data_IF_734072143196
#
_entry.id   IF_734072143196
#
_cell.length_a   1.000
_cell.length_b   1.000
_cell.length_c   1.000
_cell.angle_alpha   90.00
_cell.angle_beta   90.00
_cell.angle_gamma   90.00
#
_symmetry.space_group_name_H-M   'P 1'
#
loop_
_entity.id
_entity.type
_entity.pdbx_description
1 polymer ?
#
# COMPACT_ATOMS: atom_id res chain seq x y z
N UNK A 1 19.20 4.90 2.21
CA UNK A 1 19.78 5.96 1.81
C UNK A 1 21.55 6.13 2.18
N UNK A 2 21.60 4.99 2.82
CA UNK A 2 23.19 4.90 3.43
C UNK A 2 23.76 3.98 2.18
N UNK A 3 23.11 3.62 1.22
CA UNK A 3 23.67 3.05 -0.32
C UNK A 3 25.10 3.37 -0.94
N UNK A 4 25.93 4.16 -0.53
CA UNK A 4 26.83 4.61 -1.37
C UNK A 4 27.07 4.29 -2.73
N UNK A 5 26.88 3.21 -2.69
CA UNK A 5 27.27 2.00 -4.27
C UNK A 5 25.80 2.72 -5.56
N UNK A 6 24.45 2.52 -4.97
CA UNK A 6 23.32 3.21 -5.79
C UNK A 6 23.30 4.41 -6.19
N UNK A 7 23.35 4.73 -7.34
CA UNK A 7 22.68 6.01 -7.92
C UNK A 7 21.33 5.93 -8.39
N UNK A 8 19.94 5.72 -7.46
CA UNK A 8 18.93 5.91 -7.82
C UNK A 8 17.54 7.00 -7.70
N UNK A 9 16.68 7.00 -8.66
CA UNK A 9 16.05 8.02 -8.68
C UNK A 9 14.23 7.25 -8.26
N UNK A 10 14.39 7.94 -7.21
CA UNK A 10 12.56 8.24 -6.96
C UNK A 10 11.45 8.68 -7.69
N UNK A 11 10.35 7.84 -8.22
CA UNK A 11 9.35 7.82 -9.24
C UNK A 11 7.93 8.19 -8.64
N UNK A 12 7.07 9.29 -8.58
CA UNK A 12 5.91 8.73 -8.06
C UNK A 12 4.89 8.79 -9.23
N UNK A 13 4.19 8.45 -9.63
CA UNK A 13 3.14 7.97 -10.89
C UNK A 13 2.37 9.38 -10.20
N UNK A 14 2.39 9.92 -9.05
CA UNK A 14 0.85 10.64 -8.42
C UNK A 14 -0.43 9.50 -8.40
N UNK A 15 -0.59 8.34 -8.51
CA UNK A 15 -1.92 7.91 -8.22
C UNK A 15 -2.62 7.95 -6.68
N UNK A 16 -1.52 8.54 -5.93
CA UNK A 16 -2.12 8.23 -4.40
C UNK A 16 -1.67 9.95 -4.05
N UNK A 17 -2.29 10.79 -3.97
CA UNK A 17 -1.41 12.07 -3.69
C UNK A 17 -1.24 12.25 -2.53
N UNK A 18 -2.21 12.36 -1.69
CA UNK A 18 -2.28 12.84 -0.54
C UNK A 18 -1.66 11.45 0.87
N UNK A 19 -2.19 10.67 0.22
CA UNK A 19 -1.54 9.19 1.21
C UNK A 19 -0.47 8.97 1.11
N UNK A 20 0.41 9.06 -0.08
CA UNK A 20 2.04 8.96 -0.47
C UNK A 20 2.49 10.32 0.47
N UNK A 21 2.19 11.22 0.14
CA UNK A 21 2.70 12.55 0.44
C UNK A 21 2.83 12.25 2.09
N UNK A 22 1.97 12.15 3.04
CA UNK A 22 1.68 12.45 4.17
C UNK A 22 3.69 10.51 4.66
N UNK A 23 3.40 9.75 3.63
CA UNK A 23 4.40 8.50 4.02
C UNK A 23 5.62 8.87 3.89
N UNK A 24 5.94 9.58 2.45
CA UNK A 24 7.32 10.14 2.16
C UNK A 24 7.99 11.40 3.13
N UNK A 25 7.02 12.21 4.07
CA UNK A 25 7.44 13.47 4.52
C UNK A 25 7.39 12.67 6.05
N UNK A 26 6.87 11.39 6.06
CA UNK A 26 6.90 10.55 8.01
C UNK A 26 8.49 9.83 7.53
N UNK A 27 8.71 9.39 6.47
CA UNK A 27 10.00 9.20 6.07
C UNK A 27 10.83 9.82 5.49
N UNK A 28 10.99 11.49 5.19
CA UNK A 28 12.14 11.85 4.88
C UNK A 28 12.47 11.73 3.57
N UNK A 29 11.78 11.59 2.99
CA UNK A 29 11.80 11.00 1.43
C UNK A 29 11.17 11.93 0.61
N UNK A 30 12.01 12.22 -0.65
CA UNK A 30 12.19 13.03 -1.65
C UNK A 30 11.82 12.69 -2.89
N UNK A 31 10.71 12.70 -3.87
CA UNK A 31 10.57 12.06 -4.65
C UNK A 31 11.59 12.96 -6.04
N UNK A 32 12.37 12.52 -7.34
CA UNK A 32 13.16 12.93 -8.58
C UNK A 32 12.40 13.31 -9.37
N UNK A 33 11.24 12.49 -9.24
CA UNK A 33 10.29 13.01 -10.71
C UNK A 33 8.85 12.54 -10.23
N UNK A 34 8.08 13.47 -10.02
CA UNK A 34 6.37 13.19 -9.94
C UNK A 34 5.83 13.42 -11.12
N UNK A 35 4.93 12.34 -11.97
CA UNK A 35 4.24 12.80 -12.93
C UNK A 35 2.72 13.05 -12.77
N UNK A 36 2.16 13.15 -12.16
CA UNK A 36 0.86 13.99 -11.57
C UNK A 36 -0.01 13.27 -12.47
N UNK A 37 -0.15 11.70 -13.21
CA UNK A 37 -0.94 11.24 -13.40
C UNK A 37 -2.70 11.32 -13.29
N UNK A 38 -2.77 11.05 -11.69
CA UNK A 38 -4.07 11.30 -10.98
C UNK A 38 -4.81 12.43 -11.62
N UNK A 39 -6.20 11.69 -12.28
CA UNK A 39 -7.31 13.16 -12.45
C UNK A 39 -8.62 11.98 -11.98
N UNK A 40 -9.39 13.01 -11.61
CA UNK A 40 -10.78 12.36 -10.55
C UNK A 40 -11.14 12.14 -12.29
N UNK A 41 -12.07 10.96 -11.69
CA UNK A 41 -12.61 9.96 -12.62
C UNK A 41 -11.84 9.35 -13.62
N UNK A 42 -10.86 8.86 -13.58
CA UNK A 42 -9.88 8.06 -14.85
C UNK A 42 -10.64 6.96 -15.51
N UNK A 43 -10.52 6.60 -16.19
CA UNK A 43 -10.70 5.03 -16.03
C UNK A 43 -9.16 4.57 -16.40
N UNK A 44 -9.57 2.75 -16.27
CA UNK A 44 -8.17 2.32 -16.04
C UNK A 44 -7.21 2.58 -17.44
N UNK A 45 -7.65 3.11 -18.47
CA UNK A 45 -7.21 3.24 -20.22
C UNK A 45 -6.31 4.56 -19.84
N UNK A 46 -6.72 5.93 -18.82
CA UNK A 46 -6.57 6.50 -18.72
C UNK A 46 -5.13 6.58 -17.86
N UNK A 47 -5.22 5.83 -16.53
CA UNK A 47 -3.84 5.62 -15.72
C UNK A 47 -3.05 4.93 -16.84
N UNK A 48 -3.40 3.98 -17.52
CA UNK A 48 -2.39 2.90 -18.53
C UNK A 48 -1.59 4.15 -18.98
N UNK A 49 -2.41 5.29 -19.92
CA UNK A 49 -1.33 6.36 -21.07
C UNK A 49 -1.14 6.88 -20.23
N UNK A 50 -1.07 7.46 -19.04
CA UNK A 50 -0.68 8.32 -18.08
C UNK A 50 0.65 7.40 -18.04
N UNK A 51 1.01 6.55 -17.44
CA UNK A 51 1.74 5.76 -16.96
C UNK A 51 2.78 5.71 -17.92
N UNK A 52 2.75 4.79 -19.13
CA UNK A 52 3.03 4.49 -20.13
C UNK A 52 3.82 6.05 -21.05
N UNK A 53 3.23 7.09 -21.21
CA UNK A 53 3.84 8.03 -21.71
C UNK A 53 4.80 8.69 -20.78
N UNK A 54 4.22 8.76 -19.25
CA UNK A 54 5.22 9.37 -18.23
C UNK A 54 6.49 8.50 -18.28
N UNK A 55 6.32 7.37 -17.31
CA UNK A 55 7.30 6.33 -17.14
C UNK A 55 8.77 6.04 -18.41
N UNK A 56 7.64 6.20 -19.31
CA UNK A 56 8.44 6.16 -20.98
C UNK A 56 9.40 6.91 -21.04
N UNK A 57 9.27 8.66 -20.75
CA UNK A 57 10.01 9.82 -20.51
C UNK A 57 10.91 9.70 -19.64
N UNK A 58 11.20 9.58 -18.56
CA UNK A 58 11.72 9.41 -17.33
C UNK A 58 13.12 7.96 -17.44
N UNK A 59 12.43 6.79 -17.78
CA UNK A 59 13.58 5.50 -18.07
C UNK A 59 14.31 6.36 -19.52
N UNK A 60 13.92 6.67 -20.45
CA UNK A 60 14.93 6.91 -21.88
C UNK A 60 16.03 8.22 -21.28
N UNK A 61 15.17 8.73 -20.09
CA UNK A 61 16.37 9.95 -20.09
C UNK A 61 17.59 9.27 -19.16
N UNK A 62 17.07 8.69 -18.13
CA UNK A 62 17.67 8.56 -17.04
C UNK A 62 18.70 7.12 -17.36
N UNK A 63 17.95 5.79 -18.13
CA UNK A 63 18.90 4.92 -18.32
C UNK A 63 18.92 3.71 -17.15
N UNK A 64 17.99 3.51 -16.78
CA UNK A 64 18.41 2.54 -15.18
C UNK A 64 19.07 1.34 -15.99
N UNK A 65 19.84 0.46 -14.75
CA UNK A 65 20.25 -0.69 -14.92
C UNK A 65 19.19 -1.60 -15.01
N UNK A 66 18.45 -1.48 -13.82
CA UNK A 66 17.48 -1.95 -12.82
C UNK A 66 16.22 -1.04 -12.30
N UNK A 67 14.70 -1.60 -13.01
CA UNK A 67 13.58 -0.75 -12.49
C UNK A 67 12.94 -1.57 -10.98
N UNK A 68 13.03 -0.70 -9.90
CA UNK A 68 12.38 -1.66 -9.19
C UNK A 68 10.94 -1.45 -8.87
N UNK A 69 9.79 -2.38 -8.50
CA UNK A 69 8.29 -1.73 -8.31
C UNK A 69 8.40 -2.57 -7.38
N UNK A 70 7.18 -2.12 -6.30
CA UNK A 70 6.42 -2.84 -5.51
C UNK A 70 5.28 -3.09 -5.31
N UNK A 71 4.49 -3.76 -5.16
CA UNK A 71 3.12 -4.46 -5.37
C UNK A 71 2.25 -5.00 -6.16
N UNK A 72 1.45 -4.41 -6.60
CA UNK A 72 0.33 -4.81 -7.94
C UNK A 72 -0.61 -3.71 -8.61
N UNK A 73 -0.34 -3.13 -7.90
CA UNK A 73 -0.88 -1.14 -8.68
C UNK A 73 -0.54 -1.31 -10.55
N UNK A 74 -1.52 -0.59 -11.25
CA UNK A 74 -1.56 -0.09 -12.23
C UNK A 74 -0.15 0.55 -12.51
N UNK A 75 0.56 1.44 -11.21
CA UNK A 75 1.77 1.58 -11.48
C UNK A 75 3.27 0.80 -12.27
N UNK A 76 2.96 -0.61 -11.33
CA UNK A 76 3.52 -1.36 -11.15
C UNK A 76 4.19 -2.48 -12.08
N UNK A 77 2.68 -2.83 -12.83
CA UNK A 77 2.76 -3.28 -14.02
C UNK A 77 2.88 -2.39 -15.18
N UNK A 78 2.52 -1.19 -15.07
CA UNK A 78 2.58 -0.54 -16.48
C UNK A 78 4.66 0.01 -16.64
N UNK A 79 4.62 0.40 -14.89
CA UNK A 79 6.01 0.42 -15.19
C UNK A 79 7.23 -0.83 -15.57
N UNK A 80 6.40 -1.84 -15.35
CA UNK A 80 7.50 -3.08 -15.83
C UNK A 80 7.47 -3.60 -17.41
N UNK A 81 5.88 -3.03 -17.67
CA UNK A 81 5.67 -2.71 -18.90
C UNK A 81 7.13 -2.24 -19.69
N UNK A 82 6.49 -0.52 -19.41
CA UNK A 82 8.02 0.32 -19.78
C UNK A 82 9.30 0.16 -20.07
N UNK A 83 9.59 -0.52 -18.83
CA UNK A 83 11.31 -1.21 -18.43
C UNK A 83 11.13 -2.39 -19.56
N UNK A 84 10.75 -3.18 -19.90
CA UNK A 84 10.55 -4.12 -20.82
C UNK A 84 10.88 -3.83 -21.99
N UNK A 85 10.07 -2.96 -22.90
CA UNK A 85 10.05 -1.92 -23.93
C UNK A 85 11.25 -1.46 -24.05
N UNK A 86 11.91 -1.25 -23.01
CA UNK A 86 13.11 -0.57 -23.12
C UNK A 86 14.42 -0.80 -22.98
N UNK A 87 14.09 -2.66 -22.64
CA UNK A 87 15.36 -3.82 -22.31
C UNK A 87 16.11 -3.35 -21.25
N UNK A 88 15.36 -3.13 -20.13
CA UNK A 88 15.70 -3.04 -18.68
C UNK A 88 15.33 -3.77 -17.81
N UNK A 89 16.05 -4.22 -16.53
CA UNK A 89 15.48 -5.49 -16.18
C UNK A 89 14.78 -4.97 -14.85
N UNK A 90 13.71 -5.68 -14.31
CA UNK A 90 12.77 -5.33 -13.45
C UNK A 90 13.15 -6.05 -12.12
N UNK A 91 13.17 -5.89 -11.40
CA UNK A 91 12.71 -6.65 -9.51
C UNK A 91 11.65 -5.91 -9.82
N UNK A 92 10.79 -6.63 -8.80
CA UNK A 92 9.51 -6.79 -8.32
C UNK A 92 9.40 -7.30 -6.72
N UNK A 93 8.96 -5.95 -6.17
CA UNK A 93 9.07 -6.43 -4.94
C UNK A 93 8.02 -6.79 -4.32
N UNK A 94 7.11 -7.59 -3.50
CA UNK A 94 6.50 -8.27 -3.31
C UNK A 94 5.74 -9.24 -4.01
N UNK A 95 6.45 -9.95 -5.03
CA UNK A 95 6.53 -10.62 -5.89
C UNK A 95 5.61 -12.31 -5.20
N UNK A 96 4.92 -12.61 -6.39
CA UNK A 96 4.24 -14.10 -5.80
C UNK A 96 3.32 -14.75 -5.12
N UNK A 97 2.57 -13.22 -4.50
CA UNK A 97 1.45 -13.34 -3.82
C UNK A 97 0.04 -13.54 -5.36
N UNK A 98 -0.28 -14.58 -4.50
CA UNK A 98 -1.90 -15.13 -5.57
C UNK A 98 -3.10 -15.70 -4.85
N UNK A 99 -4.06 -15.09 -5.42
CA UNK A 99 -5.64 -15.08 -4.46
C UNK A 99 -6.28 -16.22 -5.57
N UNK A 100 -5.81 -16.31 -6.95
CA UNK A 100 -5.92 -17.51 -8.14
C UNK A 100 -7.66 -17.24 -8.42
N UNK A 101 -8.13 -16.10 -8.14
CA UNK A 101 -9.13 -15.35 -9.18
C UNK A 101 -8.79 -14.62 -9.60
N UNK A 102 -8.61 -14.32 -10.69
CA UNK A 102 -8.41 -12.83 -11.59
C UNK A 102 -9.56 -11.55 -11.13
N UNK A 103 -10.38 -12.10 -11.14
CA UNK A 103 -11.23 -10.65 -10.62
C UNK A 103 -11.69 -10.36 -9.24
N UNK A 104 -10.38 -11.02 -8.52
CA UNK A 104 -10.47 -10.35 -6.73
C UNK A 104 -8.68 -10.58 -6.24
N UNK A 105 -8.40 -9.40 -6.02
CA UNK A 105 -8.66 -8.27 -6.14
C UNK A 105 -8.56 -7.60 -7.63
N UNK A 106 -9.86 -6.74 -8.16
CA UNK A 106 -9.31 -6.51 -9.02
C UNK A 106 -8.76 -4.96 -9.72
N UNK A 107 -7.99 -4.64 -10.28
CA UNK A 107 -7.31 -6.11 -11.40
C UNK A 107 -6.06 -5.98 -10.67
N UNK A 108 -5.68 -6.13 -9.65
CA UNK A 108 -4.63 -6.08 -8.99
C UNK A 108 -3.69 -7.72 -9.10
N UNK A 109 -5.13 -8.37 -8.80
CA UNK A 109 -4.41 -10.08 -9.16
C UNK A 109 -3.75 -10.05 -10.41
N UNK A 110 -4.33 -9.53 -11.56
CA UNK A 110 -3.65 -9.84 -12.73
C UNK A 110 -2.42 -8.77 -13.18
N UNK A 111 -2.05 -7.56 -12.13
CA UNK A 111 -1.36 -7.13 -12.64
C UNK A 111 -0.19 -7.70 -11.59
N UNK A 112 -0.38 -8.11 -10.83
CA UNK A 112 0.56 -8.78 -9.98
C UNK A 112 1.35 -9.81 -11.17
N UNK A 113 0.64 -10.95 -11.42
CA UNK A 113 0.92 -11.79 -11.94
C UNK A 113 1.62 -11.56 -13.45
N UNK A 114 1.45 -10.41 -14.10
CA UNK A 114 1.65 -9.92 -15.49
C UNK A 114 3.14 -9.19 -15.25
N UNK A 115 2.93 -8.73 -14.17
CA UNK A 115 4.41 -7.92 -13.61
C UNK A 115 5.42 -9.02 -13.21
N UNK A 116 4.93 -10.37 -12.74
CA UNK A 116 5.83 -11.21 -12.61
C UNK A 116 6.56 -11.88 -13.76
N UNK A 117 5.69 -11.89 -14.58
CA UNK A 117 5.84 -12.28 -16.01
C UNK A 117 7.18 -11.51 -16.67
N UNK A 118 7.08 -10.37 -16.65
CA UNK A 118 8.14 -9.12 -17.16
C UNK A 118 9.32 -8.82 -16.25
N UNK A 119 9.35 -9.76 -15.01
CA UNK A 119 10.48 -9.89 -13.98
C UNK A 119 11.66 -10.37 -13.66
N UNK A 120 12.54 -10.38 -14.22
CA UNK A 120 14.16 -10.60 -13.80
C UNK A 120 14.29 -11.42 -12.32
N UNK A 121 13.72 -10.17 -11.35
CA UNK A 121 14.65 -10.66 -9.87
C UNK A 121 13.01 -10.68 -8.98
N UNK A 122 12.41 -11.67 -8.74
CA UNK A 122 11.23 -11.77 -7.45
C UNK A 122 12.25 -11.37 -6.51
N UNK A 123 11.10 -10.60 -5.61
CA UNK A 123 11.25 -10.61 -4.20
C UNK A 123 10.05 -10.87 -3.32
N UNK A 124 10.11 -12.00 -3.01
CA UNK A 124 9.02 -12.88 -2.83
C UNK A 124 9.19 -12.31 -0.58
N UNK A 125 7.59 -12.25 -0.58
CA UNK A 125 7.73 -11.67 0.86
C UNK A 125 7.24 -13.07 2.01
N UNK A 126 6.86 -13.99 1.29
CA UNK A 126 7.09 -15.32 2.19
C UNK A 126 7.39 -16.44 1.42
N UNK A 127 8.13 -17.47 1.86
CA UNK A 127 8.28 -18.75 1.43
C UNK A 127 7.16 -19.68 0.49
N UNK A 128 5.47 -19.17 0.96
CA UNK A 128 4.30 -19.49 0.06
C UNK A 128 4.27 -18.60 -0.99
N UNK A 129 4.70 -17.45 -1.58
CA UNK A 129 4.62 -16.48 -2.14
C UNK A 129 6.28 -17.03 -2.94
N UNK A 130 7.45 -17.18 -2.93
CA UNK A 130 8.03 -17.93 -3.43
C UNK A 130 7.36 -19.42 -4.16
N UNK A 131 6.62 -20.38 -3.51
CA UNK A 131 6.52 -21.30 -3.72
C UNK A 131 5.07 -21.01 -5.04
N UNK A 132 4.20 -19.89 -5.16
CA UNK A 132 3.79 -20.15 -6.00
C UNK A 132 4.21 -19.96 -7.68
N UNK A 133 5.56 -18.70 -7.44
CA UNK A 133 6.63 -18.53 -8.86
C UNK A 133 7.05 -19.83 -8.81
N UNK A 134 7.57 -20.39 -7.91
CA UNK A 134 8.01 -22.03 -8.45
C UNK A 134 7.20 -22.91 -9.01
N UNK A 135 6.07 -22.92 -8.73
CA UNK A 135 5.10 -23.64 -9.08
C UNK A 135 4.35 -23.20 -11.02
N UNK A 136 4.39 -21.49 -10.98
CA UNK A 136 4.17 -20.77 -12.26
C UNK A 136 5.11 -21.06 -13.01
N UNK A 137 6.71 -21.63 -12.69
CA UNK A 137 7.57 -21.98 -13.85
C UNK A 137 8.87 -21.20 -13.89
N UNK A 138 8.55 -19.65 -12.73
CA UNK A 138 9.73 -19.29 -12.66
C UNK A 138 11.33 -19.89 -12.10
N UNK A 139 12.48 -19.48 -12.52
CA UNK A 139 13.82 -20.03 -12.17
C UNK A 139 13.91 -19.44 -10.67
N UNK A 140 14.03 -20.69 -10.19
CA UNK A 140 14.31 -21.14 -8.43
C UNK A 140 15.90 -19.56 -8.32
N UNK A 141 16.56 -19.81 -8.58
CA UNK A 141 17.79 -18.72 -9.40
C UNK A 141 17.65 -17.09 -9.75
N UNK A 142 16.22 -16.83 -9.62
CA UNK A 142 15.64 -15.28 -9.97
C UNK A 142 14.72 -14.58 -8.65
N UNK A 143 14.36 -15.93 -8.05
CA UNK A 143 13.05 -15.65 -6.69
C UNK A 143 13.84 -15.64 -5.59
N UNK A 144 13.92 -14.88 -4.61
CA UNK A 144 13.98 -14.17 -3.64
C UNK A 144 13.17 -14.21 -1.86
N UNK A 145 13.50 -15.14 -0.99
CA UNK A 145 12.65 -14.55 -0.29
C UNK A 145 13.15 -13.52 0.63
N UNK A 146 12.90 -12.10 0.78
CA UNK A 146 13.28 -11.62 1.52
C UNK A 146 12.66 -10.75 2.80
N UNK A 147 11.18 -11.08 2.71
CA UNK A 147 10.03 -10.65 3.86
C UNK A 147 9.28 -9.11 3.16
N UNK A 148 8.57 -8.92 3.88
CA UNK A 148 8.03 -7.61 3.32
C UNK A 148 8.44 -6.32 4.16
N UNK A 149 8.70 -5.50 2.89
CA UNK A 149 9.15 -3.86 3.38
C UNK A 149 8.06 -2.94 4.01
N UNK A 150 7.40 -3.60 4.08
CA UNK A 150 6.31 -2.81 5.39
C UNK A 150 6.54 -3.06 6.90
N UNK A 151 7.27 -3.82 7.18
CA UNK A 151 8.01 -4.83 8.54
C UNK A 151 8.90 -3.12 8.80
N UNK A 152 9.79 -3.07 8.15
CA UNK A 152 11.03 -2.19 8.09
C UNK A 152 10.49 -1.13 8.26
N UNK A 153 9.73 -0.68 7.27
CA UNK A 153 9.04 0.44 7.75
C UNK A 153 8.23 1.10 8.72
N UNK A 154 7.60 -0.43 9.24
CA UNK A 154 7.13 0.05 10.56
C UNK A 154 7.94 -0.35 11.49
N UNK A 155 9.00 -0.93 12.12
CA UNK A 155 10.14 -0.85 12.60
C UNK A 155 10.68 0.60 12.78
N UNK A 156 11.02 1.18 11.44
CA UNK A 156 11.57 2.46 11.72
C UNK A 156 11.14 3.39 12.01
N UNK A 157 9.57 3.69 12.00
CA UNK A 157 8.32 4.65 12.74
C UNK A 157 8.64 3.62 13.95
N UNK A 158 8.23 2.60 14.25
CA UNK A 158 8.39 2.68 15.94
C UNK A 158 9.46 3.09 16.84
N UNK A 159 10.72 3.08 16.18
CA UNK A 159 11.78 3.20 16.49
C UNK A 159 12.13 4.80 16.98
N UNK A 160 11.45 5.38 16.28
CA UNK A 160 11.25 7.35 16.67
C UNK A 160 10.64 7.54 17.87
N UNK A 161 11.21 8.54 18.29
CA UNK A 161 10.57 9.23 19.87
C UNK A 161 9.51 10.17 19.03
N UNK A 162 8.04 9.63 19.18
CA UNK A 162 6.98 10.66 18.92
C UNK A 162 6.00 10.71 20.16
N UNK A 163 5.54 11.87 20.04
CA UNK A 163 4.40 12.14 20.84
C UNK A 163 2.86 11.82 20.29
N UNK A 164 1.78 11.27 21.10
CA UNK A 164 0.54 11.32 20.46
C UNK A 164 0.49 12.78 20.38
N UNK A 165 -0.30 13.34 19.35
CA UNK A 165 -0.59 14.36 18.85
C UNK A 165 -1.94 14.83 18.98
N UNK A 166 -2.87 13.23 18.83
CA UNK A 166 -4.20 13.39 18.57
C UNK A 166 -4.67 13.62 20.24
N UNK A 167 -5.82 14.48 20.64
CA UNK A 167 -5.82 14.47 22.10
C UNK A 167 -6.71 13.00 22.70
N UNK A 168 -7.17 12.38 22.41
CA UNK A 168 -7.93 11.23 22.72
C UNK A 168 -6.99 10.20 22.55
N UNK A 169 -6.12 10.14 21.81
CA UNK A 169 -4.85 9.22 22.06
C UNK A 169 -3.79 9.81 22.45
N UNK A 170 -3.69 10.68 23.21
CA UNK A 170 -2.92 11.15 24.23
C UNK A 170 -3.65 10.93 26.03
N UNK A 171 -4.81 10.98 26.08
CA UNK A 171 -6.03 10.74 27.10
C UNK A 171 -5.93 9.17 26.92
N UNK A 172 -5.84 8.13 26.53
CA UNK A 172 -5.68 6.89 26.49
C UNK A 172 -4.48 6.61 26.62
N UNK A 173 -3.50 6.73 26.04
CA UNK A 173 -2.07 6.65 27.17
C UNK A 173 -1.41 6.85 28.02
N UNK A 174 -1.93 8.25 28.32
CA UNK A 174 -1.86 8.44 30.03
C UNK A 174 -2.81 7.71 31.02
N UNK A 175 -3.50 6.72 30.80
CA UNK A 175 -4.29 6.08 31.53
C UNK A 175 -4.08 4.81 31.26
N UNK A 176 -2.61 3.89 32.13
CA UNK A 176 -2.67 2.59 32.36
C UNK A 176 -4.05 1.78 32.20
N UNK A 177 -5.31 2.17 32.99
CA UNK A 177 -6.29 0.78 32.47
C UNK A 177 -6.86 0.99 31.38
N UNK A 178 -6.36 1.88 30.44
CA UNK A 178 -7.02 1.95 29.37
C UNK A 178 -6.49 0.93 28.37
N UNK A 179 -7.42 0.17 27.51
CA UNK A 179 -7.47 -0.47 26.19
C UNK A 179 -8.03 0.04 24.81
N UNK A 180 -6.34 0.39 24.25
CA UNK A 180 -6.88 0.51 22.81
C UNK A 180 -7.10 0.00 21.75
N UNK A 181 -8.23 0.04 20.97
CA UNK A 181 -8.35 -0.96 20.09
C UNK A 181 -7.87 -0.21 18.77
N UNK A 182 -7.17 -0.64 17.72
CA UNK A 182 -6.91 0.14 16.74
C UNK A 182 -8.01 -0.89 15.69
N UNK A 183 -8.98 -0.34 14.81
CA UNK A 183 -9.38 -0.70 13.64
C UNK A 183 -9.17 -0.37 12.24
N UNK A 184 -8.80 -1.39 11.37
CA UNK A 184 -8.84 -0.87 10.32
C UNK A 184 -10.04 -1.92 9.07
N UNK A 185 -10.48 -0.90 8.17
CA UNK A 185 -11.77 -1.85 7.60
C UNK A 185 -12.10 -0.91 6.30
N UNK A 186 -11.84 -1.03 5.27
CA UNK A 186 -11.86 -0.19 3.74
C UNK A 186 -12.49 -1.04 2.62
N UNK A 187 -12.35 -2.25 2.65
CA UNK A 187 -12.13 -3.25 1.70
C UNK A 187 -13.60 -3.12 0.62
N UNK A 188 -13.39 -3.04 -0.68
CA UNK A 188 -14.57 -2.35 -1.01
C UNK A 188 -15.82 -3.79 -1.19
N UNK A 189 -15.25 -5.13 -1.11
CA UNK A 189 -15.57 -5.87 -1.07
C UNK A 189 -16.81 -6.19 0.40
N UNK A 190 -16.49 -5.72 1.20
CA UNK A 190 -17.20 -4.91 2.55
C UNK A 190 -18.13 -3.70 2.38
N UNK A 191 -18.31 -2.79 1.73
CA UNK A 191 -19.23 -2.28 1.66
C UNK A 191 -20.75 -1.99 1.74
N UNK A 192 -21.26 -1.41 2.50
CA UNK A 192 -22.55 -1.45 2.97
C UNK A 192 -23.01 -2.28 4.11
N UNK A 193 -23.58 -3.48 4.38
CA UNK A 193 -24.56 -4.36 5.37
C UNK A 193 -23.09 -4.83 6.16
N UNK A 194 -22.17 -5.02 5.49
CA UNK A 194 -20.95 -6.31 6.14
C UNK A 194 -19.79 -5.24 6.97
N UNK A 195 -19.64 -3.98 6.37
CA UNK A 195 -19.42 -2.89 7.14
C UNK A 195 -19.58 -2.35 8.19
N UNK A 196 -21.42 -2.31 8.23
CA UNK A 196 -22.21 -1.58 9.26
C UNK A 196 -22.25 -2.86 10.14
N UNK A 197 -22.30 -3.89 9.83
CA UNK A 197 -21.90 -4.49 11.17
C UNK A 197 -20.86 -4.81 11.71
N UNK A 198 -19.35 -4.64 11.12
CA UNK A 198 -18.28 -4.54 11.95
C UNK A 198 -18.39 -3.23 13.04
N UNK A 199 -18.87 -2.20 12.47
CA UNK A 199 -19.16 -1.05 12.95
C UNK A 199 -20.11 -1.42 14.35
N UNK A 200 -20.91 -1.97 14.25
CA UNK A 200 -21.79 -2.16 15.38
C UNK A 200 -21.66 -3.04 16.13
N UNK A 201 -20.31 -3.97 15.67
CA UNK A 201 -19.84 -5.14 16.56
C UNK A 201 -18.73 -4.14 17.78
N UNK A 202 -17.91 -3.14 16.67
CA UNK A 202 -16.68 -2.64 17.76
C UNK A 202 -17.77 -1.56 18.36
N UNK A 203 -18.85 -1.10 18.17
CA UNK A 203 -19.38 0.23 18.71
C UNK A 203 -19.85 -0.69 20.60
N UNK A 204 -20.57 -1.94 20.09
CA UNK A 204 -21.23 -2.52 21.07
C UNK A 204 -19.78 -3.33 22.15
N UNK A 205 -18.94 -3.50 21.65
CA UNK A 205 -17.54 -3.36 22.36
C UNK A 205 -16.91 -1.95 23.61
N UNK A 206 -17.03 -1.12 22.92
CA UNK A 206 -16.60 0.16 23.11
C UNK A 206 -17.76 0.57 24.68
N UNK A 207 -19.35 -0.02 24.22
CA UNK A 207 -20.25 0.16 24.96
C UNK A 207 -20.10 -0.53 26.26
N UNK A 208 -19.84 -2.28 25.97
CA UNK A 208 -19.57 -2.78 27.04
C UNK A 208 -18.28 -3.07 28.04
N UNK A 209 -17.56 -2.15 27.42
CA UNK A 209 -16.15 -2.39 28.11
C UNK A 209 -15.25 -0.78 28.75
N UNK A 210 -15.85 -0.19 29.73
CA UNK A 210 -15.44 1.58 29.76
C UNK A 210 -13.99 1.37 29.83
N UNK A 211 -13.31 0.62 30.11
CA UNK A 211 -11.85 0.69 29.73
C UNK A 211 -11.37 0.52 28.54
N UNK A 212 -12.28 0.27 27.61
CA UNK A 212 -12.13 0.08 25.86
C UNK A 212 -12.12 1.10 25.05
N UNK A 213 -10.98 2.03 24.63
CA UNK A 213 -11.05 2.62 23.59
C UNK A 213 -10.88 2.27 21.87
N UNK A 214 -11.82 2.66 21.25
CA UNK A 214 -11.17 2.61 19.66
C UNK A 214 -10.88 3.57 18.97
N UNK A 215 -9.84 3.16 18.17
CA UNK A 215 -9.14 4.29 17.36
C UNK A 215 -9.29 3.96 16.02
N UNK A 216 -10.04 4.03 14.81
CA UNK A 216 -9.73 4.28 13.64
C UNK A 216 -9.69 5.13 12.64
N UNK A 217 -8.72 5.09 11.83
CA UNK A 217 -8.38 6.18 10.56
C UNK A 217 -9.06 5.68 9.53
N UNK A 218 -9.93 6.40 9.71
CA UNK A 218 -11.04 6.49 8.56
C UNK A 218 -10.29 6.79 7.32
N UNK A 219 -10.50 5.65 6.04
CA UNK A 219 -10.63 5.71 4.89
C UNK A 219 -11.00 6.70 4.26
N UNK A 220 -10.52 7.99 3.50
CA UNK A 220 -11.21 8.99 2.88
C UNK A 220 -12.38 8.91 1.47
N UNK A 221 -12.68 7.18 1.42
CA UNK A 221 -13.56 6.75 0.63
C UNK A 221 -15.02 7.16 1.47
N UNK A 222 -15.89 8.52 0.51
CA UNK A 222 -16.99 7.91 0.70
C UNK A 222 -17.92 6.86 1.66
N UNK A 223 -17.67 6.08 0.97
CA UNK A 223 -18.85 4.41 1.46
C UNK A 223 -18.27 4.12 2.64
N UNK A 224 -17.39 4.64 3.22
CA UNK A 224 -16.38 4.39 4.11
C UNK A 224 -17.06 5.07 5.25
N UNK A 225 -16.49 6.48 4.94
CA UNK A 225 -16.89 8.14 5.91
C UNK A 225 -18.44 7.65 6.18
N UNK A 226 -18.77 8.05 5.68
CA UNK A 226 -20.71 7.97 5.99
C UNK A 226 -21.11 7.25 6.73
N UNK A 227 -20.86 6.34 6.98
CA UNK A 227 -21.27 5.07 7.98
C UNK A 227 -20.42 5.32 8.91
N UNK A 228 -19.33 5.32 8.77
CA UNK A 228 -17.93 5.78 10.48
C UNK A 228 -18.72 6.72 10.86
N UNK A 229 -18.96 7.92 10.55
CA UNK A 229 -19.51 8.89 11.33
C UNK A 229 -20.73 8.67 11.52
N UNK A 230 -21.62 8.14 11.21
CA UNK A 230 -23.39 7.73 11.70
C UNK A 230 -23.27 7.10 12.33
N UNK A 231 -22.53 6.08 12.68
CA UNK A 231 -22.30 4.49 13.81
C UNK A 231 -21.30 5.01 14.75
N UNK A 232 -20.50 5.76 14.51
CA UNK A 232 -19.37 5.73 15.63
C UNK A 232 -18.75 7.13 16.24
N UNK A 233 -19.00 8.13 15.54
CA UNK A 233 -18.59 9.56 15.18
C UNK A 233 -19.70 10.62 16.87
N UNK A 234 -20.31 9.95 17.37
CA UNK A 234 -20.55 10.70 18.46
C UNK A 234 -20.66 9.84 19.81
N UNK A 235 -19.04 9.07 19.83
CA UNK A 235 -19.13 7.84 21.07
C UNK A 235 -18.03 8.68 21.52
N UNK A 236 -17.32 9.21 22.69
CA UNK A 236 -16.16 9.37 23.56
C UNK A 236 -15.13 9.08 23.24
N UNK A 237 -15.39 7.44 23.78
CA UNK A 237 -14.35 6.85 23.11
C UNK A 237 -13.98 6.17 22.22
N UNK A 238 -13.90 6.53 21.38
CA UNK A 238 -14.27 6.22 19.93
C UNK A 238 -13.33 7.85 18.75
N UNK A 239 -12.43 7.68 18.63
CA UNK A 239 -11.87 8.19 17.58
C UNK A 239 -12.09 7.92 15.76
N UNK A 240 -12.17 8.75 15.37
CA UNK A 240 -12.03 8.74 14.07
C UNK A 240 -10.87 9.37 12.80
#
# INVERSE_FOLDING_TARGET
>A
KDCLRLDYRLVLTGQHETLVDQILDVLGLHPDYDLGIMQEGQSLYDVAQGCLQGLGGVVRGYKPELLLAQGDTATVFFSSLVAFFEKIKVGHVEAGLRTGDKFAPYPEEMFRRLTDVLTDLHFAPTSTARDNLLAEGFEPSQVYVTGNTVVDSLLVIASREGKAEAPLLRSILEDERSRLVLLTAHRRESFGQPLRDVFRAVRALVDEHDDVHLLYPVHPNPNVVEPAEEMLGDHPRIGL
#
